data_IF_926755432165
#
_entry.id   IF_926755432165
#
_cell.length_a   1.000
_cell.length_b   1.000
_cell.length_c   1.000
_cell.angle_alpha   90.00
_cell.angle_beta   90.00
_cell.angle_gamma   90.00
#
_symmetry.space_group_name_H-M   'P 1'
#
loop_
_entity.id
_entity.type
_entity.pdbx_description
1 polymer ?
#
# COMPACT_ATOMS: atom_id res chain seq x y z
N UNK A 1 53.05 -17.16 -37.47
CA UNK A 1 53.31 -15.27 -36.25
C UNK A 1 51.22 -15.39 -36.76
N UNK A 2 50.88 -15.73 -35.79
CA UNK A 2 49.19 -15.95 -35.94
C UNK A 2 48.70 -16.02 -34.77
N UNK A 3 49.47 -15.89 -33.38
CA UNK A 3 48.78 -16.09 -31.99
C UNK A 3 48.61 -14.64 -31.14
N UNK A 4 49.46 -13.42 -31.94
CA UNK A 4 49.53 -12.32 -30.80
C UNK A 4 48.12 -11.81 -30.44
N UNK A 5 47.26 -12.11 -31.27
CA UNK A 5 46.01 -10.85 -31.70
C UNK A 5 44.80 -11.73 -31.03
N UNK A 6 44.57 -13.03 -30.71
CA UNK A 6 43.72 -13.26 -29.85
C UNK A 6 43.42 -13.02 -28.41
N UNK A 7 45.04 -12.46 -27.88
CA UNK A 7 44.81 -12.22 -26.44
C UNK A 7 45.04 -11.39 -25.81
N UNK A 8 45.08 -10.05 -26.73
CA UNK A 8 44.77 -8.39 -26.04
C UNK A 8 43.08 -8.35 -26.54
N UNK A 9 42.12 -9.43 -27.31
CA UNK A 9 40.87 -9.05 -27.50
C UNK A 9 40.46 -9.81 -26.01
N UNK A 10 40.89 -10.75 -25.46
CA UNK A 10 40.24 -11.06 -24.22
C UNK A 10 40.77 -10.15 -23.49
N UNK A 11 41.54 -9.27 -23.02
CA UNK A 11 41.62 -8.51 -21.85
C UNK A 11 41.03 -7.50 -21.97
N UNK A 12 41.05 -6.76 -23.54
CA UNK A 12 39.89 -5.77 -23.49
C UNK A 12 38.77 -6.26 -23.14
N UNK A 13 38.10 -6.98 -23.34
CA UNK A 13 36.51 -8.12 -23.26
C UNK A 13 36.52 -7.84 -21.91
N UNK A 14 37.21 -8.16 -20.66
CA UNK A 14 37.22 -8.48 -19.78
C UNK A 14 37.38 -6.68 -18.51
N UNK A 15 37.94 -6.09 -18.82
CA UNK A 15 37.60 -4.64 -18.77
C UNK A 15 36.69 -3.99 -19.10
N UNK A 16 35.95 -4.34 -20.25
CA UNK A 16 35.06 -3.30 -20.30
C UNK A 16 33.97 -4.31 -19.64
N UNK A 17 34.05 -5.45 -19.13
CA UNK A 17 32.69 -6.01 -18.53
C UNK A 17 33.05 -5.66 -17.10
N UNK A 18 34.37 -5.46 -16.68
CA UNK A 18 34.61 -4.69 -15.29
C UNK A 18 34.02 -3.08 -14.66
N UNK A 19 34.03 -2.70 -15.88
CA UNK A 19 33.98 -0.80 -16.07
C UNK A 19 32.32 -1.32 -15.91
N UNK A 20 31.19 -1.89 -16.29
CA UNK A 20 29.97 -2.12 -16.54
C UNK A 20 29.64 -2.76 -15.02
N UNK A 21 29.79 -3.37 -13.96
CA UNK A 21 30.09 -3.66 -13.05
C UNK A 21 30.10 -2.86 -11.84
N UNK A 22 30.56 -1.69 -12.35
CA UNK A 22 30.76 -0.49 -11.43
C UNK A 22 30.04 0.52 -11.81
N UNK A 23 28.90 0.61 -12.39
CA UNK A 23 27.57 1.19 -12.64
C UNK A 23 26.69 1.24 -11.82
N UNK A 24 26.93 1.79 -10.19
CA UNK A 24 26.05 1.56 -9.12
C UNK A 24 25.29 3.24 -9.71
N UNK A 25 23.72 2.58 -9.59
CA UNK A 25 22.58 3.50 -9.85
C UNK A 25 22.99 4.25 -8.66
N UNK A 26 22.97 5.40 -8.98
CA UNK A 26 22.86 6.72 -7.70
C UNK A 26 21.63 6.81 -7.57
N UNK A 27 21.15 5.95 -6.28
CA UNK A 27 19.92 6.24 -5.89
C UNK A 27 19.94 7.93 -5.50
N UNK A 28 18.67 7.78 -5.97
CA UNK A 28 18.47 9.00 -5.51
C UNK A 28 17.68 9.15 -4.21
N UNK A 29 17.97 9.39 -2.84
CA UNK A 29 17.41 9.79 -1.94
C UNK A 29 16.21 10.26 -1.81
N UNK A 30 15.31 9.54 -2.03
CA UNK A 30 13.95 9.57 -1.80
C UNK A 30 13.95 10.37 -0.62
N UNK A 31 13.05 11.84 -0.29
CA UNK A 31 13.04 12.19 0.94
C UNK A 31 11.42 11.37 1.77
N UNK A 32 12.32 10.41 2.30
CA UNK A 32 10.87 9.90 3.66
C UNK A 32 10.43 10.66 4.31
N UNK A 33 9.38 11.54 3.41
CA UNK A 33 8.25 11.87 3.88
C UNK A 33 7.71 11.23 5.20
N UNK A 34 7.28 11.76 6.22
CA UNK A 34 7.36 10.91 7.44
C UNK A 34 6.08 10.06 7.22
N UNK A 35 6.13 9.09 6.91
CA UNK A 35 4.63 8.62 6.51
C UNK A 35 3.62 8.07 7.92
N UNK A 36 3.00 9.55 8.12
CA UNK A 36 2.32 9.32 9.24
C UNK A 36 1.20 8.34 9.20
N UNK A 37 1.35 7.19 10.13
CA UNK A 37 0.71 6.49 10.39
C UNK A 37 -0.89 6.53 10.99
N UNK A 38 -1.73 6.19 10.01
CA UNK A 38 -3.20 6.32 10.17
C UNK A 38 -3.47 5.33 11.60
N UNK A 39 -4.26 6.58 12.50
CA UNK A 39 -4.71 5.90 13.73
C UNK A 39 -5.99 4.97 13.57
N UNK A 40 -6.27 4.23 14.07
CA UNK A 40 -7.39 3.14 13.68
C UNK A 40 -8.04 3.29 15.12
N UNK A 41 -9.19 3.82 14.73
CA UNK A 41 -10.51 3.81 15.66
C UNK A 41 -11.29 3.04 15.90
N UNK A 42 -11.75 1.72 16.59
CA UNK A 42 -12.82 0.90 16.82
C UNK A 42 -13.51 0.81 17.82
N UNK A 43 -15.05 0.89 17.40
CA UNK A 43 -16.10 1.41 18.16
C UNK A 43 -17.08 0.24 18.29
N UNK A 44 -17.14 -0.30 18.98
CA UNK A 44 -18.05 -2.02 19.31
C UNK A 44 -19.16 -1.06 20.59
N UNK A 45 -20.63 -1.46 19.62
CA UNK A 45 -21.76 -1.14 20.03
C UNK A 45 -22.37 -2.76 20.75
N UNK A 46 -22.55 -2.65 21.98
CA UNK A 46 -23.76 -4.00 22.10
C UNK A 46 -24.97 -4.21 22.17
N UNK A 47 -25.64 -5.36 21.66
CA UNK A 47 -26.96 -5.65 21.05
C UNK A 47 -27.86 -4.24 19.98
N UNK A 48 -26.79 -3.68 19.62
CA UNK A 48 -27.16 -2.47 18.27
C UNK A 48 -27.79 -2.96 17.02
N UNK A 49 -28.82 -3.17 16.82
CA UNK A 49 -29.66 -3.69 15.23
C UNK A 49 -29.05 -2.58 14.34
N UNK A 50 -29.55 -2.88 13.09
CA UNK A 50 -29.70 -2.09 11.49
C UNK A 50 -30.97 -1.38 11.40
N UNK A 51 -31.18 -0.57 12.88
CA UNK A 51 -32.20 0.09 12.72
C UNK A 51 -31.78 1.70 12.92
N UNK A 52 -30.80 1.93 12.41
CA UNK A 52 -30.64 3.32 12.52
C UNK A 52 -30.72 3.82 11.13
N UNK A 53 -30.90 5.59 10.99
CA UNK A 53 -31.15 6.21 9.98
C UNK A 53 -30.11 6.41 8.72
N UNK A 54 -28.97 5.66 9.16
CA UNK A 54 -28.11 5.06 7.52
C UNK A 54 -28.95 3.99 7.06
N UNK A 55 -29.29 3.43 7.75
CA UNK A 55 -29.79 1.76 7.54
C UNK A 55 -31.23 1.95 6.73
N UNK A 56 -31.94 3.04 7.22
CA UNK A 56 -32.76 3.67 6.34
C UNK A 56 -34.35 3.48 7.22
N UNK A 57 -33.69 3.27 8.38
CA UNK A 57 -35.02 3.28 9.31
C UNK A 57 -35.82 4.80 9.17
N UNK A 58 -37.12 4.98 9.58
CA UNK A 58 -38.13 6.10 9.34
C UNK A 58 -37.48 6.94 10.94
N UNK A 59 -37.66 6.59 11.95
CA UNK A 59 -37.81 7.02 13.12
C UNK A 59 -36.55 7.14 13.74
N UNK A 60 -35.33 6.59 13.78
CA UNK A 60 -33.99 6.39 14.55
C UNK A 60 -33.70 7.77 13.65
N UNK A 61 -33.19 8.53 15.00
CA UNK A 61 -32.14 9.93 14.21
C UNK A 61 -30.93 9.44 15.07
N UNK A 62 -29.91 8.98 14.13
CA UNK A 62 -28.39 8.84 14.57
C UNK A 62 -27.74 9.87 13.42
N UNK A 63 -27.37 11.40 13.66
CA UNK A 63 -26.99 11.97 12.83
C UNK A 63 -25.36 11.77 12.58
N UNK A 64 -24.46 11.63 14.21
CA UNK A 64 -23.19 11.09 14.01
C UNK A 64 -23.01 9.95 13.14
N UNK A 65 -23.82 8.60 13.34
CA UNK A 65 -23.24 7.67 12.36
C UNK A 65 -23.69 7.79 10.73
N UNK A 66 -24.84 8.38 10.71
CA UNK A 66 -25.05 8.60 9.47
C UNK A 66 -24.12 9.60 8.45
N UNK A 67 -23.55 10.52 9.56
CA UNK A 67 -22.78 11.38 8.80
C UNK A 67 -21.36 10.56 8.36
N UNK A 68 -21.28 9.59 9.56
CA UNK A 68 -19.68 8.41 9.32
C UNK A 68 -20.14 7.48 8.39
N UNK A 69 -21.07 7.15 8.21
CA UNK A 69 -22.06 6.37 7.45
C UNK A 69 -21.41 6.79 5.95
N UNK A 70 -21.80 8.46 5.14
CA UNK A 70 -21.84 8.96 4.19
C UNK A 70 -20.24 9.09 3.86
N UNK A 71 -19.51 9.09 5.25
CA UNK A 71 -17.45 9.88 4.40
C UNK A 71 -17.60 8.30 4.18
N UNK A 72 -17.49 7.25 4.84
CA UNK A 72 -16.87 5.99 4.70
C UNK A 72 -17.40 5.15 4.06
N UNK A 73 -17.45 3.73 3.95
CA UNK A 73 -18.70 2.31 3.75
C UNK A 73 -19.42 1.83 4.75
N UNK A 74 -20.41 1.70 4.38
CA UNK A 74 -21.71 1.14 5.35
C UNK A 74 -22.01 0.04 4.35
N UNK A 75 -22.01 -0.88 5.01
CA UNK A 75 -21.86 -2.54 4.94
C UNK A 75 -23.38 -2.98 5.17
N UNK A 76 -24.08 -3.06 4.09
CA UNK A 76 -25.39 -3.51 4.11
C UNK A 76 -26.07 -4.92 4.71
N UNK A 77 -24.65 -5.76 4.61
CA UNK A 77 -25.13 -7.28 4.87
C UNK A 77 -24.32 -7.81 5.89
N UNK A 78 -24.60 -7.30 7.10
CA UNK A 78 -23.45 -7.11 8.13
C UNK A 78 -24.37 -8.03 9.49
N UNK A 79 -25.64 -7.96 9.22
CA UNK A 79 -26.46 -9.16 9.98
C UNK A 79 -26.07 -10.62 10.91
N UNK A 80 -25.09 -11.38 10.07
CA UNK A 80 -25.00 -12.41 9.67
C UNK A 80 -23.59 -12.56 11.19
N UNK A 81 -24.04 -12.91 12.29
CA UNK A 81 -23.09 -12.97 13.62
C UNK A 81 -23.13 -14.62 13.91
N UNK A 82 -21.61 -15.63 13.04
CA UNK A 82 -22.21 -16.87 13.30
C UNK A 82 -21.74 -17.32 14.59
N UNK A 83 -22.94 -17.98 15.36
CA UNK A 83 -22.52 -18.62 16.49
C UNK A 83 -21.65 -19.87 16.32
#
# INVERSE_FOLDING_TARGET
>A
MRMRFAFTGLTLFSLLFFSFCFAEPVQAAQSQGEQKKPNVLFIAIDDLRTELGCYGHPHVQSPSLDRLASQGVLFTRSGFITY
#
